data_IF_383898787479
#
_entry.id   IF_383898787479
#
_cell.length_a   1.000
_cell.length_b   1.000
_cell.length_c   1.000
_cell.angle_alpha   90.00
_cell.angle_beta   90.00
_cell.angle_gamma   90.00
#
_symmetry.space_group_name_H-M   'P 1'
#
loop_
_entity.id
_entity.type
_entity.pdbx_description
1 polymer ?
#
# COMPACT_ATOMS: atom_id res chain seq x y z
N UNK A 1 8.93 -13.83 80.29
CA UNK A 1 7.55 -13.49 80.22
C UNK A 1 7.15 -12.37 79.25
N UNK A 2 6.93 -12.15 78.01
CA UNK A 2 6.61 -11.51 77.36
C UNK A 2 5.68 -11.85 76.24
N UNK A 3 4.29 -11.32 76.35
CA UNK A 3 3.13 -12.18 75.61
C UNK A 3 2.98 -11.63 74.27
N UNK A 4 2.78 -12.26 73.88
CA UNK A 4 2.30 -12.44 72.04
C UNK A 4 0.58 -12.09 71.84
N UNK A 5 0.75 -10.40 71.21
CA UNK A 5 -1.04 -10.52 71.06
C UNK A 5 -0.96 -10.23 69.10
N UNK A 6 -2.04 -11.33 68.73
CA UNK A 6 -2.18 -11.86 67.63
C UNK A 6 -2.87 -10.28 67.30
N UNK A 7 -2.18 -10.07 65.51
CA UNK A 7 -3.28 -8.97 65.32
C UNK A 7 -3.35 -9.74 63.76
N UNK A 8 -4.80 -9.97 63.47
CA UNK A 8 -5.11 -10.27 61.84
C UNK A 8 -5.16 -9.56 61.24
N UNK A 9 -4.08 -9.53 60.21
CA UNK A 9 -4.85 -9.14 58.54
C UNK A 9 -5.77 -9.62 57.99
N UNK A 10 -6.65 -8.76 58.03
CA UNK A 10 -7.64 -9.25 56.96
C UNK A 10 -6.71 -8.51 55.49
N UNK A 11 -6.99 -9.80 54.60
CA UNK A 11 -6.56 -9.99 53.30
C UNK A 11 -7.75 -8.92 52.43
N UNK A 12 -8.08 -8.13 52.09
CA UNK A 12 -8.79 -7.35 50.71
C UNK A 12 -8.39 -7.93 49.76
N UNK A 13 -9.05 -9.22 49.05
CA UNK A 13 -8.65 -9.63 47.28
C UNK A 13 -9.41 -8.39 46.87
N UNK A 14 -8.49 -7.60 46.27
CA UNK A 14 -8.83 -7.12 45.38
C UNK A 14 -8.91 -7.61 43.47
N UNK A 15 -9.82 -8.05 43.07
CA UNK A 15 -9.90 -8.12 42.28
C UNK A 15 -9.76 -7.42 40.85
N UNK A 16 -8.62 -7.33 40.45
CA UNK A 16 -8.59 -6.43 38.85
C UNK A 16 -9.22 -7.20 37.95
N UNK A 17 -10.39 -7.10 37.57
CA UNK A 17 -11.32 -7.25 36.01
C UNK A 17 -10.45 -6.65 35.03
N UNK A 18 -9.49 -7.75 34.09
CA UNK A 18 -8.98 -7.01 33.01
C UNK A 18 -10.05 -7.11 31.80
N UNK A 19 -10.79 -6.37 31.71
CA UNK A 19 -11.91 -6.07 31.04
C UNK A 19 -10.89 -5.54 29.18
N UNK A 20 -10.92 -6.67 28.99
CA UNK A 20 -10.60 -6.15 27.39
C UNK A 20 -11.60 -6.09 26.70
N UNK A 21 -12.18 -4.68 26.42
CA UNK A 21 -13.41 -4.35 25.35
C UNK A 21 -12.62 -3.18 24.51
N UNK A 22 -11.74 -3.56 23.78
CA UNK A 22 -11.64 -2.60 21.77
C UNK A 22 -12.05 -3.42 21.22
N UNK A 23 -13.51 -2.84 21.48
CA UNK A 23 -14.49 -2.66 20.14
C UNK A 23 -14.90 -1.29 20.14
N UNK A 24 -13.56 -0.24 19.76
CA UNK A 24 -13.93 0.82 18.67
C UNK A 24 -15.42 0.28 17.97
N UNK A 25 -16.66 0.97 18.61
CA UNK A 25 -17.67 1.46 17.27
C UNK A 25 -17.52 2.28 16.72
N UNK A 26 -17.14 2.31 15.61
CA UNK A 26 -16.76 3.29 14.27
C UNK A 26 -18.51 3.83 14.47
N UNK A 27 -18.93 4.79 15.31
CA UNK A 27 -20.15 5.49 15.37
C UNK A 27 -20.61 6.40 14.03
N UNK A 28 -21.40 5.92 13.26
CA UNK A 28 -21.95 6.67 12.36
C UNK A 28 -21.71 8.35 12.48
N UNK A 29 -20.76 8.92 12.62
CA UNK A 29 -20.35 10.44 12.46
C UNK A 29 -21.17 10.68 11.02
N UNK A 30 -22.56 11.00 10.55
CA UNK A 30 -23.43 11.17 9.57
C UNK A 30 -22.19 12.33 8.88
N UNK A 31 -21.75 12.16 7.98
CA UNK A 31 -21.42 12.63 6.51
C UNK A 31 -22.49 12.89 5.58
N UNK A 32 -22.82 14.37 5.73
CA UNK A 32 -23.84 15.23 5.00
C UNK A 32 -22.76 15.21 3.58
N UNK A 33 -23.04 13.87 2.75
CA UNK A 33 -22.45 13.27 1.21
C UNK A 33 -23.86 12.78 0.65
N UNK A 34 -24.74 13.69 -0.45
CA UNK A 34 -25.85 13.25 -0.55
C UNK A 34 -26.09 11.72 -0.47
N UNK A 35 -26.97 10.92 -0.13
CA UNK A 35 -27.40 9.48 -0.40
C UNK A 35 -26.74 9.04 -1.75
N UNK A 36 -25.91 8.17 -1.92
CA UNK A 36 -25.64 7.21 -2.94
C UNK A 36 -25.35 6.20 -2.23
N UNK A 37 -26.04 5.33 -2.85
CA UNK A 37 -26.18 3.81 -1.81
C UNK A 37 -24.95 3.23 -2.66
N UNK A 38 -23.77 2.93 -1.77
CA UNK A 38 -22.95 2.07 -1.93
C UNK A 38 -23.16 0.74 -3.17
N UNK A 39 -22.11 0.62 -3.67
CA UNK A 39 -22.54 -0.82 -4.35
C UNK A 39 -21.66 -1.70 -3.58
N UNK A 40 -22.59 -2.60 -2.89
CA UNK A 40 -22.42 -4.07 -1.82
C UNK A 40 -21.32 -4.79 -2.68
N UNK A 41 -20.54 -5.11 -2.88
CA UNK A 41 -19.35 -6.43 -3.25
C UNK A 41 -19.47 -7.37 -2.56
N UNK A 42 -19.80 -8.88 -3.05
CA UNK A 42 -19.64 -10.03 -2.07
C UNK A 42 -18.30 -10.49 -2.68
N UNK A 43 -17.20 -10.94 -2.12
CA UNK A 43 -16.09 -11.74 -2.32
C UNK A 43 -15.99 -13.13 -2.11
N UNK A 44 -16.02 -14.19 -2.60
CA UNK A 44 -16.03 -15.52 -2.15
C UNK A 44 -15.07 -16.23 -3.50
N UNK A 45 -14.35 -17.62 -3.13
CA UNK A 45 -13.13 -17.95 -3.33
C UNK A 45 -14.20 -18.45 -5.06
N UNK A 46 -15.04 -18.77 -5.46
CA UNK A 46 -16.23 -19.07 -6.67
C UNK A 46 -16.43 -17.57 -7.34
N UNK A 47 -17.08 -16.37 -6.75
CA UNK A 47 -17.51 -15.54 -6.94
C UNK A 47 -17.49 -14.04 -6.26
N UNK A 48 -17.57 -13.10 -7.37
CA UNK A 48 -17.64 -11.87 -7.48
C UNK A 48 -18.97 -11.44 -7.31
N UNK A 49 -19.83 -10.90 -6.23
CA UNK A 49 -20.89 -10.14 -6.98
C UNK A 49 -21.01 -8.81 -6.62
N UNK A 50 -21.55 -8.25 -7.22
CA UNK A 50 -21.73 -6.25 -7.23
C UNK A 50 -23.48 -6.52 -7.13
N UNK A 51 -24.08 -5.31 -5.85
CA UNK A 51 -25.58 -5.42 -5.99
C UNK A 51 -25.60 -4.55 -7.22
N UNK A 52 -25.00 -3.80 -7.85
CA UNK A 52 -24.80 -3.17 -9.03
C UNK A 52 -23.72 -2.87 -9.30
N UNK A 53 -24.41 -3.07 -11.26
CA UNK A 53 -22.87 -3.20 -11.87
C UNK A 53 -22.81 -1.78 -12.77
N UNK A 54 -23.48 -0.88 -12.13
CA UNK A 54 -23.32 0.11 -12.68
C UNK A 54 -24.05 1.69 -11.74
N UNK A 55 -22.71 2.65 -11.81
CA UNK A 55 -23.05 3.86 -10.85
C UNK A 55 -22.85 4.98 -11.73
N UNK A 56 -23.79 6.43 -11.46
CA UNK A 56 -23.18 7.70 -11.83
C UNK A 56 -22.25 8.15 -11.62
N UNK A 57 -21.41 8.87 -12.47
CA UNK A 57 -19.81 9.30 -12.19
C UNK A 57 -19.82 10.37 -11.24
N UNK A 58 -19.04 10.36 -10.82
CA UNK A 58 -18.13 10.78 -9.92
C UNK A 58 -17.34 10.25 -8.10
N UNK A 59 -18.11 10.51 -6.66
CA UNK A 59 -17.30 9.49 -5.98
C UNK A 59 -18.31 8.03 -6.02
N UNK A 60 -17.54 6.96 -6.54
CA UNK A 60 -18.51 5.71 -6.36
C UNK A 60 -17.53 4.81 -4.80
N UNK A 61 -18.85 4.62 -4.11
CA UNK A 61 -18.29 3.43 -3.09
C UNK A 61 -18.52 2.13 -3.05
N UNK A 62 -17.20 1.36 -3.32
CA UNK A 62 -17.41 -0.11 -2.95
C UNK A 62 -17.31 -0.84 -1.81
N UNK A 63 -18.42 -1.30 -1.30
CA UNK A 63 -17.99 -1.58 0.15
C UNK A 63 -18.54 -3.22 0.21
N UNK A 64 -16.97 -3.50 0.29
CA UNK A 64 -16.50 -4.66 -0.35
C UNK A 64 -16.68 -5.80 1.11
N UNK A 65 -17.48 -6.72 0.92
CA UNK A 65 -17.29 -7.94 1.91
C UNK A 65 -16.55 -9.07 1.54
N UNK A 66 -15.81 -9.82 2.56
CA UNK A 66 -15.17 -10.86 2.01
C UNK A 66 -16.05 -12.16 3.08
N UNK A 67 -16.79 -12.87 1.95
CA UNK A 67 -17.49 -13.91 2.25
C UNK A 67 -16.66 -15.29 2.25
N UNK A 68 -15.47 -15.33 1.59
CA UNK A 68 -15.11 -16.53 1.38
C UNK A 68 -14.04 -16.85 2.94
N UNK A 69 -13.56 -18.01 2.83
CA UNK A 69 -12.08 -18.02 3.68
C UNK A 69 -10.84 -18.45 3.78
N UNK A 70 -10.62 -17.46 2.69
CA UNK A 70 -9.07 -16.86 2.77
C UNK A 70 -9.22 -14.96 2.56
N UNK A 71 -8.00 -14.73 2.93
CA UNK A 71 -7.89 -13.00 2.60
C UNK A 71 -8.11 -12.45 0.92
N UNK A 72 -8.83 -11.61 1.50
CA UNK A 72 -9.44 -11.25 -0.29
C UNK A 72 -9.10 -9.87 -1.03
N UNK A 73 -8.65 -9.14 -1.78
CA UNK A 73 -8.78 -8.01 -2.53
C UNK A 73 -9.86 -7.66 -3.82
N UNK A 74 -10.09 -5.99 -3.85
CA UNK A 74 -10.53 -6.03 -4.63
C UNK A 74 -10.22 -4.95 -5.64
N UNK A 75 -10.31 -4.96 -6.66
CA UNK A 75 -10.05 -4.07 -7.70
C UNK A 75 -10.97 -3.47 -8.32
N UNK A 76 -10.96 -1.61 -8.90
CA UNK A 76 -11.40 -1.09 -10.04
C UNK A 76 -10.40 -0.95 -10.58
N UNK A 77 -10.34 -1.58 -12.30
CA UNK A 77 -9.73 -1.25 -13.33
C UNK A 77 -9.97 -0.44 -14.07
N UNK A 78 -9.22 -0.01 -15.20
CA UNK A 78 -9.46 0.77 -16.28
C UNK A 78 -10.30 -0.51 -17.19
N UNK A 79 -10.52 -0.02 -18.53
CA UNK A 79 -11.06 -0.84 -19.37
C UNK A 79 -10.00 -2.01 -20.30
N UNK A 80 -8.36 -1.31 -19.55
CA UNK A 80 -7.01 -2.38 -20.29
C UNK A 80 -7.31 -3.43 -19.40
N UNK A 81 -8.04 -3.55 -18.29
CA UNK A 81 -8.13 -4.69 -17.45
C UNK A 81 -6.67 -4.74 -17.14
N UNK A 82 -5.85 -3.48 -16.68
CA UNK A 82 -4.52 -3.45 -16.21
C UNK A 82 -3.88 -2.64 -15.36
N UNK A 83 -4.79 -1.17 -15.56
CA UNK A 83 -4.42 -0.17 -15.39
C UNK A 83 -6.01 -0.08 -13.68
N UNK A 84 -4.80 -0.13 -12.54
CA UNK A 84 -5.71 0.17 -11.13
C UNK A 84 -5.89 1.70 -11.21
N UNK A 85 -7.56 1.72 -11.06
CA UNK A 85 -8.07 3.24 -11.05
C UNK A 85 -8.46 3.05 -9.01
N UNK A 86 -8.47 2.17 -8.54
CA UNK A 86 -8.00 2.20 -7.10
C UNK A 86 -8.13 0.76 -6.30
N UNK A 87 -7.72 0.36 -5.24
CA UNK A 87 -7.95 -1.02 -4.77
C UNK A 87 -8.14 -1.10 -3.44
N UNK A 88 -8.60 -2.30 -2.56
CA UNK A 88 -8.44 -2.23 -1.09
C UNK A 88 -8.03 -3.47 -0.91
N UNK A 89 -7.34 -3.72 0.18
CA UNK A 89 -6.45 -5.20 -0.10
C UNK A 89 -6.78 -5.43 1.58
N UNK A 90 -6.42 -6.80 1.33
CA UNK A 90 -6.70 -7.35 2.88
C UNK A 90 -7.32 -7.52 3.59
N UNK A 91 -8.69 -8.03 2.74
CA UNK A 91 -9.82 -7.90 3.70
C UNK A 91 -10.13 -9.17 4.22
N UNK A 92 -9.54 -10.07 5.36
CA UNK A 92 -9.77 -11.10 6.26
C UNK A 92 -11.05 -11.78 6.07
N UNK A 93 -11.52 -12.89 5.86
CA UNK A 93 -12.81 -13.43 6.31
C UNK A 93 -13.72 -12.75 7.20
N UNK A 94 -15.06 -12.75 6.83
CA UNK A 94 -15.78 -12.17 7.35
C UNK A 94 -15.78 -10.44 7.84
N UNK A 95 -14.74 -9.77 7.09
CA UNK A 95 -14.82 -8.43 7.61
C UNK A 95 -15.31 -7.69 6.32
N UNK A 96 -15.81 -6.02 6.30
CA UNK A 96 -16.02 -5.63 5.16
C UNK A 96 -14.86 -4.13 5.34
N UNK A 97 -14.85 -3.70 4.06
CA UNK A 97 -13.83 -2.88 3.21
C UNK A 97 -14.61 -1.77 2.47
N UNK A 98 -14.25 -0.65 2.85
CA UNK A 98 -14.70 0.07 1.48
C UNK A 98 -13.57 0.82 0.98
N UNK A 99 -13.87 0.76 -0.24
CA UNK A 99 -13.01 1.53 -1.35
C UNK A 99 -13.97 2.62 -2.39
N UNK A 100 -13.03 3.65 -1.79
CA UNK A 100 -13.52 5.29 -2.12
C UNK A 100 -13.04 5.57 -3.61
N UNK A 101 -13.57 5.94 -4.69
CA UNK A 101 -13.00 6.01 -6.10
C UNK A 101 -13.54 7.46 -7.09
N UNK A 102 -13.07 8.09 -7.26
CA UNK A 102 -13.77 9.01 -8.10
C UNK A 102 -13.70 8.67 -9.88
N UNK A 103 -14.45 7.85 -10.10
CA UNK A 103 -14.76 7.45 -11.47
C UNK A 103 -15.41 8.10 -12.59
N UNK A 104 -14.69 8.42 -13.85
CA UNK A 104 -15.46 9.27 -14.74
C UNK A 104 -16.56 8.27 -15.61
N UNK A 105 -17.71 8.88 -16.68
CA UNK A 105 -18.04 7.76 -17.54
C UNK A 105 -17.37 7.31 -18.00
N UNK A 106 -17.51 5.88 -18.26
CA UNK A 106 -16.92 4.94 -18.78
C UNK A 106 -16.98 3.58 -18.60
N UNK A 107 -16.42 2.79 -19.10
CA UNK A 107 -16.10 1.14 -18.70
C UNK A 107 -15.38 1.08 -18.16
N UNK A 108 -15.27 0.08 -16.92
CA UNK A 108 -14.20 -0.17 -15.77
C UNK A 108 -14.24 -1.96 -15.89
N UNK A 109 -13.43 -2.64 -15.02
CA UNK A 109 -13.34 -4.14 -14.55
C UNK A 109 -13.49 -4.27 -12.94
N UNK A 110 -14.84 -4.71 -12.58
CA UNK A 110 -14.45 -4.47 -10.96
C UNK A 110 -14.07 -6.32 -10.94
N UNK A 111 -12.72 -6.53 -9.82
CA UNK A 111 -12.08 -7.28 -9.69
C UNK A 111 -12.03 -8.18 -8.63
N UNK A 112 -12.61 -9.05 -7.44
CA UNK A 112 -12.22 -9.88 -6.50
C UNK A 112 -11.25 -10.96 -6.86
N UNK A 113 -10.14 -10.75 -5.82
CA UNK A 113 -8.93 -11.84 -5.99
C UNK A 113 -9.00 -12.54 -4.47
N UNK A 114 -9.85 -13.74 -4.57
CA UNK A 114 -9.47 -14.54 -3.60
C UNK A 114 -8.29 -15.12 -3.18
N UNK A 115 -7.44 -15.13 -1.67
CA UNK A 115 -6.59 -15.54 -1.92
C UNK A 115 -5.33 -14.52 -1.80
N UNK A 116 -5.70 -13.24 -2.54
CA UNK A 116 -4.43 -12.37 -3.25
C UNK A 116 -3.62 -12.76 -4.63
N UNK A 117 -4.36 -13.70 -5.14
CA UNK A 117 -3.64 -14.45 -6.47
C UNK A 117 -4.53 -14.53 -8.04
N UNK A 118 -3.99 -14.58 -8.73
CA UNK A 118 -4.27 -14.64 -10.13
C UNK A 118 -4.77 -13.49 -10.52
N UNK A 119 -5.21 -13.54 -11.79
CA UNK A 119 -6.28 -12.30 -12.32
C UNK A 119 -7.59 -12.01 -11.49
N UNK A 120 -7.72 -12.78 -10.73
CA UNK A 120 -9.15 -12.59 -9.97
C UNK A 120 -10.49 -12.67 -10.68
N UNK A 121 -11.73 -12.76 -10.46
CA UNK A 121 -12.82 -13.41 -10.54
C UNK A 121 -13.42 -11.37 -11.05
N UNK A 122 -13.52 -11.25 -12.49
CA UNK A 122 -13.60 -10.29 -13.00
C UNK A 122 -14.98 -10.01 -13.96
N UNK A 123 -15.46 -8.51 -13.21
CA UNK A 123 -17.25 -7.82 -13.60
C UNK A 123 -17.14 -7.03 -14.33
N UNK A 124 -17.49 -6.86 -15.25
CA UNK A 124 -17.83 -5.56 -16.24
C UNK A 124 -18.18 -4.58 -15.10
N UNK A 125 -18.01 -3.55 -15.13
CA UNK A 125 -18.71 -2.09 -14.48
C UNK A 125 -18.93 -1.46 -15.23
N UNK A 126 -20.08 -0.42 -15.35
CA UNK A 126 -19.97 0.99 -16.22
C UNK A 126 -20.78 1.89 -15.09
N UNK A 127 -19.54 3.05 -15.48
CA UNK A 127 -19.84 4.54 -15.14
C UNK A 127 -20.79 5.01 -16.40
N UNK A 128 -21.84 5.68 -15.56
CA UNK A 128 -22.68 6.17 -16.42
C UNK A 128 -22.53 8.02 -16.41
N UNK A 129 -23.26 8.71 -17.12
CA UNK A 129 -23.47 10.25 -17.24
C UNK A 129 -24.21 10.80 -15.73
N UNK A 130 -23.32 11.09 -14.61
CA UNK A 130 -24.07 11.14 -13.44
C UNK A 130 -24.71 12.98 -14.07
N UNK A 131 -25.56 13.05 -12.49
CA UNK A 131 -25.84 14.41 -12.35
C UNK A 131 -24.35 14.94 -11.90
N UNK A 132 -24.03 16.10 -12.41
CA UNK A 132 -22.64 16.90 -12.40
C UNK A 132 -22.60 17.39 -10.87
N UNK A 133 -20.92 16.76 -10.47
CA UNK A 133 -20.91 17.02 -9.38
C UNK A 133 -21.25 18.36 -8.99
N UNK A 134 -21.67 18.45 -7.64
CA UNK A 134 -22.18 20.37 -6.92
C UNK A 134 -20.79 20.64 -7.52
N UNK A 135 -21.25 21.53 -8.34
CA UNK A 135 -19.67 22.48 -8.68
C UNK A 135 -18.66 22.81 -7.49
N UNK A 136 -17.80 22.06 -7.34
CA UNK A 136 -16.96 22.68 -6.06
C UNK A 136 -16.16 24.23 -6.14
N UNK A 137 -16.60 24.74 -5.14
CA UNK A 137 -16.02 26.08 -5.29
C UNK A 137 -14.67 26.00 -6.30
N UNK A 138 -14.55 27.37 -7.19
CA UNK A 138 -13.51 27.65 -7.61
C UNK A 138 -12.40 27.77 -6.89
N UNK A 139 -12.56 27.60 -5.40
CA UNK A 139 -11.27 27.84 -4.82
C UNK A 139 -10.95 26.21 -4.34
N UNK A 140 -11.87 25.18 -3.91
CA UNK A 140 -11.75 24.02 -3.74
C UNK A 140 -11.16 23.02 -4.84
N UNK A 141 -11.62 23.45 -6.07
CA UNK A 141 -11.10 22.75 -7.26
C UNK A 141 -9.41 23.43 -7.51
N UNK A 142 -8.79 24.54 -7.21
CA UNK A 142 -7.62 24.95 -6.91
C UNK A 142 -6.64 24.27 -5.82
N UNK A 143 -7.31 23.84 -4.89
CA UNK A 143 -6.71 23.18 -3.77
C UNK A 143 -6.61 21.81 -4.47
N UNK A 144 -7.14 21.34 -4.98
CA UNK A 144 -7.15 19.62 -5.42
C UNK A 144 -6.18 19.77 -6.78
N UNK A 145 -6.66 20.59 -7.71
CA UNK A 145 -5.38 20.85 -8.59
C UNK A 145 -3.69 20.69 -8.16
N UNK A 146 -3.99 21.76 -7.30
CA UNK A 146 -2.60 22.26 -5.63
C UNK A 146 -2.09 21.03 -5.64
N UNK A 147 -2.89 20.36 -5.04
CA UNK A 147 -2.43 18.87 -4.00
C UNK A 147 -2.23 17.84 -5.07
N UNK A 148 -2.95 17.51 -6.13
CA UNK A 148 -2.30 16.72 -7.23
C UNK A 148 -0.77 16.88 -7.73
N UNK A 149 -0.53 18.43 -8.43
CA UNK A 149 0.25 18.85 -9.13
C UNK A 149 2.05 18.69 -7.73
N UNK A 150 1.63 19.06 -6.86
CA UNK A 150 2.12 18.94 -5.37
C UNK A 150 2.73 17.20 -5.11
N UNK A 151 2.01 16.73 -5.33
CA UNK A 151 2.21 14.98 -5.66
C UNK A 151 2.70 14.77 -6.61
N UNK A 152 2.34 15.09 -7.78
CA UNK A 152 3.03 14.84 -8.98
C UNK A 152 4.66 14.94 -8.71
N UNK A 153 4.87 16.43 -8.19
CA UNK A 153 6.37 16.84 -8.21
C UNK A 153 6.96 15.83 -7.26
N UNK A 154 6.14 15.05 -6.29
CA UNK A 154 6.85 13.93 -5.46
C UNK A 154 7.36 12.77 -6.20
N UNK A 155 6.45 12.37 -7.23
CA UNK A 155 6.49 11.08 -7.37
C UNK A 155 7.44 11.23 -8.53
N UNK A 156 7.25 12.16 -9.73
CA UNK A 156 8.58 12.06 -10.54
C UNK A 156 10.02 12.34 -9.71
N UNK A 157 10.46 13.05 -8.60
CA UNK A 157 11.43 13.35 -8.33
C UNK A 157 11.58 11.69 -7.48
N UNK A 158 10.78 10.77 -6.88
CA UNK A 158 10.93 9.11 -6.55
C UNK A 158 11.34 8.42 -7.75
N UNK A 159 10.54 8.81 -8.93
CA UNK A 159 10.70 7.93 -10.07
C UNK A 159 12.37 7.77 -10.82
N UNK A 160 12.46 9.47 -10.85
CA UNK A 160 13.74 9.79 -11.66
C UNK A 160 15.18 9.14 -10.82
N UNK A 161 15.24 9.48 -9.46
CA UNK A 161 15.81 8.58 -8.17
C UNK A 161 15.56 7.25 -8.45
N UNK A 162 15.21 6.61 -8.47
CA UNK A 162 14.60 4.91 -8.58
C UNK A 162 15.33 4.87 -9.82
N UNK A 163 15.53 5.67 -11.33
CA UNK A 163 15.44 5.04 -12.12
C UNK A 163 17.10 5.08 -12.02
N UNK A 164 17.55 5.79 -11.60
CA UNK A 164 19.47 6.26 -11.37
C UNK A 164 19.87 5.29 -10.50
N UNK A 165 18.87 4.65 -9.59
CA UNK A 165 20.24 4.30 -8.38
C UNK A 165 19.50 2.81 -8.79
N UNK A 166 18.40 2.00 -9.84
CA UNK A 166 18.15 0.80 -10.44
C UNK A 166 19.25 0.38 -11.48
N UNK A 167 19.52 1.61 -12.15
CA UNK A 167 21.19 1.43 -13.41
C UNK A 167 22.59 1.59 -12.57
N UNK A 168 22.46 1.92 -11.05
CA UNK A 168 23.82 1.87 -10.44
C UNK A 168 23.73 0.32 -9.68
N UNK A 169 22.66 -0.40 -8.96
CA UNK A 169 22.75 -1.36 -8.61
C UNK A 169 22.90 -2.18 -9.81
N UNK A 170 22.53 -2.47 -11.14
CA UNK A 170 22.36 -3.34 -11.92
C UNK A 170 23.55 -3.58 -12.37
N UNK A 171 24.62 -2.24 -12.45
CA UNK A 171 25.92 -2.27 -12.80
C UNK A 171 26.74 -2.80 -11.92
N UNK A 172 26.42 -2.58 -10.56
CA UNK A 172 27.19 -3.56 -9.63
C UNK A 172 26.89 -5.41 -9.54
N UNK A 173 25.81 -5.53 -9.99
CA UNK A 173 25.42 -6.97 -10.16
C UNK A 173 26.27 -7.57 -11.21
N UNK A 174 26.28 -6.43 -12.54
CA UNK A 174 27.01 -7.10 -13.54
C UNK A 174 28.42 -7.24 -13.30
N UNK A 175 29.26 -6.00 -12.68
CA UNK A 175 30.46 -6.22 -12.44
C UNK A 175 30.74 -7.22 -11.50
N UNK A 176 29.56 -8.19 -10.89
CA UNK A 176 29.63 -9.69 -10.06
C UNK A 176 30.66 -8.80 -8.46
N UNK A 177 29.90 -7.59 -8.45
CA UNK A 177 30.15 -7.15 -7.39
C UNK A 177 28.87 -7.07 -5.58
N UNK A 178 29.30 -8.30 -5.67
CA UNK A 178 28.14 -8.51 -4.52
C UNK A 178 28.20 -7.72 -2.99
N UNK A 179 29.46 -7.16 -3.08
CA UNK A 179 29.37 -6.46 -1.84
C UNK A 179 28.59 -5.03 -1.77
N UNK A 180 29.26 -4.19 -3.17
CA UNK A 180 28.76 -2.81 -3.42
C UNK A 180 26.81 -2.96 -3.62
N UNK A 181 26.68 -4.21 -4.30
CA UNK A 181 25.05 -4.58 -4.94
C UNK A 181 24.36 -5.14 -3.59
N UNK A 182 24.79 -5.29 -2.44
CA UNK A 182 24.29 -5.56 -0.89
C UNK A 182 23.99 -4.05 -0.16
N UNK A 183 25.17 -3.25 -0.28
CA UNK A 183 25.58 -1.89 0.28
C UNK A 183 24.23 -0.89 -0.61
N UNK A 184 23.93 -1.02 -1.57
CA UNK A 184 23.19 -0.32 -2.53
C UNK A 184 21.41 -1.09 -2.67
N UNK A 185 21.15 -1.93 -1.99
CA UNK A 185 20.04 -2.49 -2.43
C UNK A 185 18.47 -2.21 -1.66
N UNK A 186 19.04 -2.02 -0.57
CA UNK A 186 18.19 -0.89 0.09
C UNK A 186 17.89 0.52 0.27
N UNK A 187 19.18 1.13 0.32
CA UNK A 187 19.21 2.42 -0.50
C UNK A 187 18.53 3.04 -1.77
N UNK A 188 18.40 1.88 -2.57
CA UNK A 188 17.81 2.31 -4.10
C UNK A 188 16.50 1.68 -3.65
N UNK A 189 16.13 0.75 -2.96
CA UNK A 189 14.17 0.51 -3.02
C UNK A 189 13.55 1.46 -2.38
N UNK A 190 14.29 1.96 -1.77
CA UNK A 190 13.33 3.52 -0.89
C UNK A 190 12.59 4.05 -1.91
N UNK A 191 13.24 4.26 -3.12
CA UNK A 191 12.23 5.00 -4.07
C UNK A 191 11.41 4.57 -4.56
N UNK A 192 10.95 3.02 -4.44
CA UNK A 192 9.84 2.23 -5.08
C UNK A 192 9.32 2.17 -3.85
N UNK A 193 9.45 2.01 -2.56
CA UNK A 193 8.44 2.22 -1.57
C UNK A 193 7.97 3.49 -1.31
N UNK A 194 8.66 4.57 -1.99
CA UNK A 194 7.49 5.75 -1.65
C UNK A 194 6.62 6.18 -2.28
N UNK A 195 6.66 5.27 -3.75
CA UNK A 195 6.00 5.30 -4.86
C UNK A 195 5.08 4.17 -4.84
N UNK A 196 5.41 3.12 -4.10
CA UNK A 196 4.36 1.81 -4.90
C UNK A 196 3.39 2.13 -5.00
N UNK A 197 1.72 2.77 -4.69
CA UNK A 197 0.79 2.65 -4.67
C UNK A 197 0.51 3.33 -6.06
N UNK A 198 1.34 4.09 -6.68
CA UNK A 198 1.82 4.79 -8.11
C UNK A 198 1.95 3.49 -9.41
N UNK A 199 3.52 3.14 -8.53
CA UNK A 199 4.08 1.84 -9.43
C UNK A 199 2.89 0.87 -10.17
N UNK A 200 2.22 0.43 -8.24
CA UNK A 200 1.20 -0.80 -8.22
C UNK A 200 -0.06 -0.42 -9.77
N UNK A 201 0.05 0.81 -9.78
CA UNK A 201 -1.15 1.12 -10.56
C UNK A 201 -1.00 0.50 -11.79
N UNK A 202 -0.17 0.24 -11.89
CA UNK A 202 0.78 -0.35 -13.68
C UNK A 202 0.55 -2.13 -13.34
N UNK A 203 -0.99 -2.96 -12.78
CA UNK A 203 -0.39 -4.42 -12.62
C UNK A 203 0.07 -5.09 -13.55
N UNK A 204 0.65 -4.94 -14.87
CA UNK A 204 1.39 -5.78 -15.44
C UNK A 204 2.87 -5.11 -15.30
N UNK A 205 3.34 -4.40 -14.20
CA UNK A 205 4.78 -4.48 -14.10
C UNK A 205 4.99 -4.60 -12.77
N UNK A 206 3.98 -4.64 -11.82
CA UNK A 206 4.68 -4.73 -10.41
C UNK A 206 4.99 -6.11 -10.30
N UNK A 207 4.44 -7.22 -10.68
CA UNK A 207 5.12 -8.49 -10.30
C UNK A 207 6.02 -8.67 -11.41
N UNK A 208 6.85 -7.79 -12.41
CA UNK A 208 8.39 -8.00 -12.93
C UNK A 208 9.00 -7.16 -12.19
N UNK A 209 8.85 -6.42 -11.01
CA UNK A 209 9.95 -5.36 -10.47
C UNK A 209 9.82 -6.36 -8.64
N UNK A 210 8.69 -6.38 -8.28
CA UNK A 210 8.79 -6.37 -6.88
C UNK A 210 8.01 -7.66 -6.63
N UNK A 211 7.47 -8.76 -7.29
CA UNK A 211 7.43 -10.23 -7.32
C UNK A 211 7.60 -10.90 -6.43
N UNK A 212 7.22 -11.04 -4.54
CA UNK A 212 7.84 -12.07 -3.95
C UNK A 212 8.44 -13.34 -4.28
N UNK A 213 8.56 -14.32 -3.38
CA UNK A 213 8.75 -15.53 -4.23
C UNK A 213 7.98 -16.52 -3.63
N UNK A 214 7.17 -15.95 -2.21
CA UNK A 214 6.26 -16.47 -1.42
C UNK A 214 4.70 -16.47 -2.38
N UNK A 215 4.61 -15.17 -3.19
CA UNK A 215 3.36 -14.88 -4.14
C UNK A 215 3.88 -15.16 -5.88
N UNK A 216 5.09 -16.19 -5.94
CA UNK A 216 5.28 -16.88 -7.32
C UNK A 216 3.94 -17.82 -7.37
N UNK A 217 3.56 -18.08 -8.77
CA UNK A 217 2.41 -18.32 -9.53
C UNK A 217 2.95 -19.93 -9.50
N UNK A 218 2.88 -20.98 -9.90
CA UNK A 218 3.23 -22.18 -10.42
C UNK A 218 3.59 -21.86 -12.02
N UNK A 219 4.40 -22.09 -12.77
CA UNK A 219 5.59 -21.56 -13.95
C UNK A 219 5.68 -20.17 -14.20
N UNK A 220 5.38 -19.11 -13.46
CA UNK A 220 5.46 -17.52 -13.00
C UNK A 220 6.60 -17.23 -13.49
N UNK A 221 7.52 -16.92 -14.38
CA UNK A 221 8.79 -16.12 -14.52
C UNK A 221 9.36 -14.92 -13.51
N UNK A 222 9.84 -15.76 -12.22
CA UNK A 222 10.20 -14.12 -10.85
C UNK A 222 11.59 -13.88 -11.86
N UNK A 223 11.39 -12.29 -11.55
CA UNK A 223 12.58 -11.47 -12.29
C UNK A 223 12.58 -10.44 -10.83
N UNK A 224 13.05 -9.46 -11.20
CA UNK A 224 13.04 -8.08 -9.74
C UNK A 224 13.79 -8.03 -9.10
N UNK A 225 13.50 -7.19 -7.98
CA UNK A 225 14.37 -6.76 -6.92
C UNK A 225 14.14 -7.81 -6.21
N UNK A 226 13.34 -8.53 -5.46
CA UNK A 226 13.59 -9.89 -4.44
C UNK A 226 14.21 -11.06 -5.13
N UNK A 227 14.24 -11.13 -6.79
CA UNK A 227 14.86 -12.37 -6.92
C UNK A 227 16.47 -12.32 -7.51
N UNK A 228 16.63 -11.06 -7.44
CA UNK A 228 18.40 -10.52 -6.91
C UNK A 228 18.71 -10.55 -5.79
N UNK A 229 17.52 -10.10 -4.70
CA UNK A 229 17.83 -9.97 -3.44
C UNK A 229 18.32 -11.49 -2.94
N UNK A 230 17.67 -12.46 -3.46
CA UNK A 230 17.83 -13.86 -2.68
C UNK A 230 18.97 -14.19 -3.31
N UNK A 231 19.68 -13.97 -4.43
CA UNK A 231 21.09 -14.47 -4.86
C UNK A 231 22.14 -13.58 -4.58
N UNK A 232 21.59 -12.53 -3.92
CA UNK A 232 22.80 -11.59 -2.89
C UNK A 232 22.55 -12.15 -2.05
N UNK A 233 21.62 -12.35 -1.05
CA UNK A 233 22.02 -13.37 0.26
C UNK A 233 21.29 -14.54 0.53
N UNK A 234 21.79 -15.35 -0.46
CA UNK A 234 21.60 -16.85 -0.29
C UNK A 234 21.18 -17.77 0.50
N UNK A 235 20.58 -18.21 1.14
CA UNK A 235 19.29 -18.96 2.18
C UNK A 235 20.18 -20.31 2.28
N UNK A 236 20.20 -20.96 3.05
CA UNK A 236 21.49 -22.16 3.47
C UNK A 236 20.79 -23.38 2.23
N UNK A 237 21.18 -24.09 1.13
CA UNK A 237 21.30 -24.82 0.58
C UNK A 237 20.18 -24.27 -0.78
N UNK A 238 20.19 -23.03 -1.29
CA UNK A 238 20.04 -22.25 -2.10
C UNK A 238 21.12 -22.38 -2.90
N UNK A 239 21.02 -22.52 -4.38
CA UNK A 239 22.37 -22.18 -5.47
C UNK A 239 21.88 -20.84 -5.98
N UNK A 240 22.83 -19.81 -5.92
CA UNK A 240 22.78 -18.64 -6.35
C UNK A 240 22.81 -18.73 -8.06
N UNK A 241 21.90 -18.26 -8.74
CA UNK A 241 21.83 -17.97 -10.24
C UNK A 241 23.36 -17.93 -10.63
N UNK A 242 23.57 -18.52 -12.05
CA UNK A 242 25.26 -18.03 -12.44
C UNK A 242 25.62 -16.34 -12.69
N UNK A 243 26.23 -15.98 -12.60
CA UNK A 243 26.39 -14.28 -12.96
C UNK A 243 26.15 -13.77 -14.34
N UNK A 244 26.10 -14.67 -15.34
CA UNK A 244 25.08 -13.97 -16.75
C UNK A 244 23.58 -13.95 -16.87
N UNK A 245 23.01 -15.33 -15.91
CA UNK A 245 21.71 -15.10 -14.92
C UNK A 245 21.35 -13.68 -14.68
N UNK A 246 21.94 -13.40 -13.51
CA UNK A 246 22.00 -11.92 -12.70
C UNK A 246 22.01 -10.92 -13.45
N UNK A 247 22.82 -11.25 -14.04
CA UNK A 247 23.06 -9.83 -15.11
C UNK A 247 21.84 -10.00 -15.83
N UNK A 248 20.98 -10.73 -16.73
CA UNK A 248 20.03 -10.44 -17.56
C UNK A 248 18.76 -10.14 -16.65
N UNK A 249 18.76 -10.90 -15.48
CA UNK A 249 17.75 -10.15 -14.41
C UNK A 249 18.07 -8.83 -14.31
N UNK A 250 19.17 -8.05 -14.00
CA UNK A 250 19.28 -7.01 -13.84
C UNK A 250 19.04 -6.38 -15.11
N UNK A 251 19.73 -6.70 -16.04
CA UNK A 251 18.58 -5.81 -17.18
C UNK A 251 17.59 -5.62 -17.82
N UNK A 252 16.90 -6.50 -17.37
CA UNK A 252 15.43 -6.48 -16.88
C UNK A 252 14.96 -5.63 -16.46
N UNK A 253 15.60 -5.95 -14.79
CA UNK A 253 14.73 -5.22 -13.79
C UNK A 253 14.77 -3.48 -14.12
N UNK A 254 16.28 -3.08 -14.82
CA UNK A 254 16.52 -1.58 -15.60
C UNK A 254 15.40 -1.61 -16.53
N UNK A 255 15.06 -2.38 -17.50
CA UNK A 255 14.02 -2.09 -18.55
C UNK A 255 12.92 -2.00 -18.15
N UNK A 256 12.12 -3.14 -17.17
CA UNK A 256 11.10 -2.50 -16.42
C UNK A 256 10.96 -1.77 -15.79
N UNK A 257 11.73 -1.11 -15.12
CA UNK A 257 11.80 0.13 -14.64
C UNK A 257 11.61 1.20 -15.09
N UNK A 258 12.52 1.13 -16.48
CA UNK A 258 12.36 2.59 -17.61
C UNK A 258 10.65 2.50 -17.83
N UNK A 259 10.28 1.23 -18.57
CA UNK A 259 8.98 1.20 -18.63
C UNK A 259 7.91 1.80 -17.77
N UNK A 260 8.14 1.28 -16.34
CA UNK A 260 7.60 1.93 -15.02
C UNK A 260 7.50 3.82 -15.41
N UNK A 261 9.23 3.80 -15.04
CA UNK A 261 8.78 5.70 -15.05
C UNK A 261 8.26 6.53 -16.46
N UNK A 262 8.30 5.69 -17.12
CA UNK A 262 7.78 6.09 -18.86
C UNK A 262 6.48 6.88 -18.66
N UNK A 263 5.34 5.47 -18.16
CA UNK A 263 4.13 5.31 -17.80
C UNK A 263 3.77 6.18 -16.52
N UNK A 264 4.31 6.36 -15.45
CA UNK A 264 4.03 6.92 -14.42
C UNK A 264 3.99 9.02 -14.87
N UNK A 265 4.49 9.08 -16.22
CA UNK A 265 4.86 10.50 -16.65
C UNK A 265 3.12 10.69 -17.40
N UNK A 266 3.02 9.92 -18.04
CA UNK A 266 1.39 9.73 -18.23
C UNK A 266 0.57 9.61 -17.75
N UNK A 267 0.48 8.98 -16.17
CA UNK A 267 -0.77 8.92 -15.58
C UNK A 267 -1.32 10.07 -14.82
N UNK A 268 -2.65 10.11 -14.27
CA UNK A 268 -3.33 11.14 -14.36
C UNK A 268 -3.85 10.68 -13.00
N UNK A 269 -3.28 11.53 -11.98
CA UNK A 269 -3.75 11.36 -10.73
C UNK A 269 -4.39 12.08 -10.06
N UNK A 270 -5.11 11.22 -9.03
CA UNK A 270 -6.58 12.33 -8.42
C UNK A 270 -6.51 12.54 -6.99
N UNK A 271 -7.62 13.31 -6.38
CA UNK A 271 -7.39 13.45 -4.96
C UNK A 271 -7.53 12.45 -3.99
N UNK A 272 -8.54 11.32 -4.58
CA UNK A 272 -8.55 10.11 -3.95
C UNK A 272 -7.99 9.04 -4.11
N UNK A 273 -7.06 9.31 -5.25
CA UNK A 273 -5.92 8.26 -5.25
C UNK A 273 -4.88 8.16 -4.26
N UNK A 274 -4.53 9.78 -4.31
CA UNK A 274 -3.76 10.48 -3.51
C UNK A 274 -3.87 9.74 -1.49
N UNK A 275 -5.19 9.89 -1.70
CA UNK A 275 -5.79 9.22 0.19
C UNK A 275 -5.67 8.06 0.04
N UNK A 276 -6.18 7.15 -0.98
CA UNK A 276 -5.97 5.55 -1.29
C UNK A 276 -4.28 5.27 -0.99
N UNK A 277 -3.97 5.68 -2.05
CA UNK A 277 -2.75 5.25 -1.85
C UNK A 277 -2.12 5.95 -0.60
N UNK A 278 -2.26 6.42 0.24
CA UNK A 278 -1.65 7.26 1.51
C UNK A 278 -1.89 5.67 3.02
N UNK A 279 -3.10 5.26 2.31
CA UNK A 279 -3.90 4.54 3.37
C UNK A 279 -3.37 2.98 3.03
N UNK A 280 -2.68 2.63 1.74
CA UNK A 280 -2.64 1.62 1.20
C UNK A 280 -0.85 1.60 1.88
N UNK A 281 -0.39 2.36 1.68
CA UNK A 281 1.81 2.22 2.38
C UNK A 281 1.22 1.93 3.54
N UNK A 282 0.48 2.21 4.46
CA UNK A 282 0.44 2.45 6.02
C UNK A 282 -0.06 0.90 6.31
N UNK A 283 -1.08 0.35 5.57
CA UNK A 283 -1.76 -0.98 5.89
C UNK A 283 -1.18 -1.88 5.36
N UNK A 284 0.11 -1.95 4.54
CA UNK A 284 0.82 -2.69 4.01
C UNK A 284 2.12 -2.96 4.80
N UNK A 285 2.50 -1.61 6.01
CA UNK A 285 3.24 -1.70 6.98
C UNK A 285 3.04 -2.87 8.21
N UNK A 286 1.92 -2.01 8.95
CA UNK A 286 1.00 -2.50 9.48
C UNK A 286 0.30 -3.97 9.38
N UNK A 287 0.15 -5.13 8.18
CA UNK A 287 -0.48 -6.16 8.34
C UNK A 287 0.66 -7.09 7.39
N UNK A 288 1.18 -6.96 6.53
CA UNK A 288 2.45 -7.84 5.78
C UNK A 288 3.85 -7.19 6.58
N UNK A 289 4.24 -6.46 6.07
CA UNK A 289 5.78 -5.84 5.95
C UNK A 289 6.38 -6.40 7.50
N UNK A 290 5.60 -5.69 8.59
CA UNK A 290 5.71 -5.61 10.08
C UNK A 290 5.87 -7.08 10.45
N UNK A 291 5.87 -8.06 9.55
CA UNK A 291 5.97 -9.95 10.26
C UNK A 291 7.43 -9.74 9.31
N UNK A 292 8.11 -8.98 8.94
CA UNK A 292 9.54 -9.28 7.96
C UNK A 292 9.60 -10.14 6.49
N UNK A 293 8.38 -10.51 6.20
CA UNK A 293 8.28 -11.05 4.58
C UNK A 293 7.97 -10.54 3.37
N UNK A 294 8.30 -8.91 3.60
CA UNK A 294 8.95 -8.26 2.53
C UNK A 294 10.34 -8.54 2.26
N UNK A 295 10.93 -7.78 3.03
CA UNK A 295 12.80 -8.00 2.88
C UNK A 295 13.41 -9.48 3.43
N UNK A 296 12.72 -10.39 2.93
CA UNK A 296 12.91 -12.42 3.19
C UNK A 296 14.17 -12.55 3.22
N UNK A 297 15.39 -12.07 2.84
CA UNK A 297 16.53 -12.42 3.02
C UNK A 297 17.37 -11.67 3.70
N UNK A 298 17.35 -10.19 2.79
CA UNK A 298 18.37 -8.96 3.09
C UNK A 298 18.22 -8.42 4.53
N UNK A 299 16.87 -8.77 5.13
CA UNK A 299 16.20 -8.21 6.55
C UNK A 299 16.20 -6.59 6.51
N UNK A 300 16.25 -6.12 5.42
CA UNK A 300 16.13 -4.59 5.17
C UNK A 300 14.61 -3.42 5.62
N UNK A 301 14.29 -4.53 5.59
CA UNK A 301 12.44 -4.16 5.74
C UNK A 301 12.25 -2.73 6.70
N UNK A 302 12.83 -1.94 7.36
CA UNK A 302 12.67 -1.18 8.49
C UNK A 302 13.36 0.10 7.19
N UNK A 303 13.88 0.12 6.21
CA UNK A 303 14.22 0.70 5.36
C UNK A 303 13.19 0.89 4.61
N UNK A 304 12.28 0.43 4.25
CA UNK A 304 10.88 0.04 3.56
C UNK A 304 10.09 1.15 4.21
N UNK A 305 9.71 0.26 5.30
CA UNK A 305 8.12 1.13 6.65
C UNK A 305 8.68 2.42 6.61
N UNK A 306 10.18 3.16 6.58
CA UNK A 306 10.39 4.27 6.65
C UNK A 306 9.90 4.51 5.15
N UNK A 307 10.45 4.80 4.40
CA UNK A 307 9.81 4.74 3.02
C UNK A 307 8.22 5.29 2.55
N UNK A 308 7.56 3.86 2.56
CA UNK A 308 6.37 3.65 2.78
C UNK A 308 5.63 5.17 3.67
N UNK A 309 6.31 5.23 4.81
CA UNK A 309 5.61 6.09 5.81
C UNK A 309 5.76 7.78 5.47
N UNK A 310 7.23 7.96 4.81
CA UNK A 310 7.37 9.35 4.04
C UNK A 310 6.33 9.72 2.80
N UNK A 311 6.78 8.41 1.73
CA UNK A 311 5.38 8.19 0.73
C UNK A 311 4.17 8.68 1.09
N UNK A 312 3.34 8.08 2.01
CA UNK A 312 1.87 8.34 2.91
C UNK A 312 2.01 9.55 3.51
N UNK A 313 2.96 9.71 4.27
CA UNK A 313 3.13 12.01 4.23
C UNK A 313 3.16 12.29 3.19
N UNK A 314 4.19 12.51 2.63
CA UNK A 314 3.99 12.83 1.27
C UNK A 314 2.74 13.04 0.22
N UNK A 315 1.69 12.27 0.53
CA UNK A 315 0.78 11.95 -0.21
C UNK A 315 -0.48 13.20 1.42
N UNK A 316 -0.26 12.85 2.06
CA UNK A 316 -1.20 13.83 3.31
C UNK A 316 -1.00 14.87 3.36
N UNK A 317 0.41 15.43 2.99
CA UNK A 317 0.98 17.09 3.24
C UNK A 317 0.62 17.63 1.91
N UNK A 318 0.39 16.54 0.85
CA UNK A 318 -0.57 17.63 -0.35
C UNK A 318 -1.91 17.85 -0.18
N UNK A 319 -2.37 16.71 0.60
CA UNK A 319 -3.97 17.08 0.67
C UNK A 319 -4.35 17.80 1.99
N UNK A 320 -3.34 17.75 2.80
CA UNK A 320 -3.57 18.46 4.24
C UNK A 320 -4.45 19.80 4.46
N UNK A 321 -4.35 20.58 2.94
CA UNK A 321 -5.34 22.43 3.59
C UNK A 321 -6.18 21.35 2.71
N UNK A 322 -6.59 20.39 2.41
CA UNK A 322 -8.13 20.14 1.91
C UNK A 322 -8.81 19.65 3.19
N UNK A 323 -8.21 18.96 3.76
CA UNK A 323 -8.16 18.02 5.44
C UNK A 323 -8.79 19.12 6.15
N UNK A 324 -7.89 20.23 6.17
CA UNK A 324 -8.16 21.30 7.15
C UNK A 324 -9.53 22.12 6.99
N UNK A 325 -9.25 22.38 5.99
CA UNK A 325 -10.79 22.94 5.72
C UNK A 325 -12.46 22.07 5.59
N UNK A 326 -12.31 20.67 5.61
CA UNK A 326 -13.19 19.37 5.73
C UNK A 326 -13.41 19.54 7.36
N UNK A 327 -12.16 18.92 7.94
CA UNK A 327 -12.18 18.53 9.47
C UNK A 327 -10.89 18.67 9.92
N UNK A 328 -10.57 20.16 10.13
CA UNK A 328 -9.26 20.50 11.11
C UNK A 328 -8.93 19.36 12.24
N UNK A 329 -9.57 18.70 12.97
CA UNK A 329 -9.24 17.78 13.95
C UNK A 329 -9.02 16.70 13.41
N UNK A 330 -9.22 16.20 12.06
CA UNK A 330 -8.70 14.91 11.79
C UNK A 330 -7.44 15.40 11.02
N UNK A 331 -7.06 16.19 10.35
CA UNK A 331 -6.03 17.00 10.20
C UNK A 331 -4.55 17.13 11.40
N UNK A 332 -5.16 17.71 12.50
CA UNK A 332 -4.30 17.44 13.63
C UNK A 332 -4.02 16.15 13.98
N UNK A 333 -4.90 15.11 13.97
CA UNK A 333 -4.48 13.82 14.68
C UNK A 333 -4.06 12.85 13.46
N UNK A 334 -3.69 13.89 12.47
CA UNK A 334 -2.97 12.54 11.46
C UNK A 334 -1.31 13.28 11.30
N UNK A 335 -1.37 14.54 11.49
CA UNK A 335 -0.13 15.14 11.62
C UNK A 335 0.16 14.35 13.34
N UNK A 336 -0.24 14.45 14.53
CA UNK A 336 0.40 13.87 15.26
C UNK A 336 0.84 12.43 15.42
N UNK A 337 -0.30 11.59 14.57
CA UNK A 337 0.01 10.05 14.34
C UNK A 337 1.38 9.66 13.57
N UNK A 338 1.73 10.77 11.94
CA UNK A 338 2.74 11.03 11.27
C UNK A 338 4.16 11.20 12.20
N UNK A 339 4.34 12.05 12.61
CA UNK A 339 5.03 12.46 13.60
C UNK A 339 5.55 10.98 14.79
N UNK A 340 4.52 10.55 15.57
CA UNK A 340 4.56 9.74 16.49
C UNK A 340 5.10 8.05 15.97
N UNK A 341 4.87 8.07 14.65
CA UNK A 341 5.04 6.90 13.74
C UNK A 341 6.68 6.58 13.26
N UNK A 342 6.70 8.26 13.04
CA UNK A 342 8.52 8.60 12.56
C UNK A 342 9.30 8.34 13.85
N UNK A 343 8.90 8.76 15.16
CA UNK A 343 9.18 8.75 16.24
C UNK A 343 10.07 7.52 16.87
N UNK A 344 9.26 6.14 16.47
CA UNK A 344 9.24 4.76 16.56
C UNK A 344 9.98 4.08 16.02
N UNK A 345 10.46 4.80 14.53
CA UNK A 345 11.55 4.16 14.05
C UNK A 345 13.07 5.17 14.40
N UNK A 346 12.93 5.73 14.83
CA UNK A 346 13.98 6.55 15.34
C UNK A 346 15.06 5.41 16.58
N UNK A 347 15.18 4.55 17.30
CA UNK A 347 15.70 4.24 17.95
C UNK A 347 16.54 2.88 17.35
N UNK A 348 15.89 2.58 16.07
CA UNK A 348 16.31 1.64 15.09
C UNK A 348 17.36 2.37 14.10
N UNK A 349 17.02 3.63 13.88
CA UNK A 349 18.33 3.89 12.96
C UNK A 349 19.88 3.85 12.83
N UNK A 350 20.66 3.70 12.26
CA UNK A 350 22.29 3.36 12.19
C UNK A 350 22.68 4.39 10.71
N UNK A 351 23.53 4.70 11.62
CA UNK A 351 24.37 6.06 10.56
C UNK A 351 23.24 6.49 9.69
N UNK A 352 23.37 6.36 8.13
CA UNK A 352 22.33 6.65 7.11
C UNK A 352 21.02 5.92 6.95
N UNK A 353 20.65 4.60 7.75
CA UNK A 353 20.41 3.66 7.33
C UNK A 353 19.55 3.06 8.73
N UNK A 354 18.76 1.60 8.84
CA UNK A 354 18.61 1.24 9.93
C UNK A 354 19.44 0.08 10.03
N UNK A 355 18.81 -0.28 11.36
CA UNK A 355 19.66 -2.49 11.94
C UNK A 355 18.98 -3.24 10.96
N UNK A 356 18.88 -4.27 10.70
CA UNK A 356 18.28 -5.63 10.21
C UNK A 356 17.12 -5.86 11.20
N UNK A 357 16.27 -6.19 10.58
CA UNK A 357 15.23 -6.55 11.38
C UNK A 357 14.52 -8.42 11.13
#
# INVERSE_FOLDING_TARGET
MISFRNVAAVLSVVTIGVGAAACTDNDESGSADGDRAAVEVESTADECTLSSTEAPSGNVVFQVHNGGDEVTEFYLLEDDETTIVGEVENIGPGLTRDLVVRAQQGSYVAACKPGMTGDGIRVTFTVTEGASAEATSEEFAELEAAAVAQYRDYVDQQADALMKETIAFAELVKANDAAGARALYAPARVYWESIEPVAESFGDLDPKLDLREADLEEGQEWTGWHRLEKDLWPPAGFTPSSAAEQAAIADQLVADTRDLVSRIDELELSVDQLGNGAKELLDEVATGKITGEEEAWSHTDLWDFHANLEGAEAAYQALRPIVVIKDKALATTLDERFEAAAEALVPYSRGEGFELY
#
